data_IF_335166047517
#
_entry.id   IF_335166047517
#
_cell.length_a   1.000
_cell.length_b   1.000
_cell.length_c   1.000
_cell.angle_alpha   90.00
_cell.angle_beta   90.00
_cell.angle_gamma   90.00
#
_symmetry.space_group_name_H-M   'P 1'
#
loop_
_entity.id
_entity.type
_entity.pdbx_description
1 polymer ?
#
# COMPACT_ATOMS: atom_id res chain seq x y z
N UNK A 1 1.74 -1.31 12.89
CA UNK A 1 1.36 -0.10 13.14
C UNK A 1 -0.12 -0.11 12.49
N UNK A 2 -0.66 1.24 12.71
CA UNK A 2 -1.77 1.22 12.40
C UNK A 2 -1.22 2.45 10.64
N UNK A 3 -1.91 2.24 9.65
CA UNK A 3 -1.43 2.94 8.36
C UNK A 3 -2.16 3.93 8.50
N UNK A 4 -2.42 5.03 7.78
CA UNK A 4 -2.92 6.25 7.38
C UNK A 4 -3.33 5.78 5.62
N UNK A 5 -4.40 5.20 5.58
CA UNK A 5 -4.81 4.90 4.58
C UNK A 5 -5.05 6.01 3.91
N UNK A 6 -5.93 6.88 4.22
CA UNK A 6 -6.04 8.06 3.35
C UNK A 6 -5.20 9.32 2.93
N UNK A 7 -3.85 9.11 3.87
CA UNK A 7 -2.64 9.75 3.15
C UNK A 7 -1.47 9.00 2.14
N UNK A 8 -2.17 7.90 2.16
CA UNK A 8 -1.33 6.67 1.27
C UNK A 8 -1.90 6.86 0.28
N UNK A 9 -2.74 6.55 -0.11
CA UNK A 9 -4.12 7.01 -1.48
C UNK A 9 -3.97 8.75 -1.79
N UNK A 10 -3.50 9.22 -1.19
CA UNK A 10 -3.41 10.72 -1.52
C UNK A 10 -1.44 10.89 -1.62
N UNK A 11 -0.79 9.67 -1.56
CA UNK A 11 0.22 9.59 -1.96
C UNK A 11 0.52 8.67 -3.55
N UNK A 12 -0.52 8.66 -4.29
CA UNK A 12 -0.02 8.10 -5.38
C UNK A 12 0.25 9.56 -6.07
N UNK A 13 1.20 8.68 -7.58
CA UNK A 13 2.14 9.57 -7.87
C UNK A 13 3.41 9.82 -7.09
N UNK A 14 3.61 9.40 -6.13
CA UNK A 14 4.67 9.21 -4.93
C UNK A 14 5.43 8.25 -5.18
N UNK A 15 6.91 8.41 -5.07
CA UNK A 15 7.82 7.51 -5.37
C UNK A 15 7.68 6.74 -3.70
N UNK A 16 8.60 5.62 -3.71
CA UNK A 16 8.57 4.72 -2.36
C UNK A 16 9.67 5.75 -1.60
N UNK A 17 10.39 5.87 -1.59
CA UNK A 17 11.52 6.82 -1.17
C UNK A 17 10.68 8.01 -0.24
N UNK A 18 10.02 9.14 -1.04
CA UNK A 18 8.78 9.89 -0.60
C UNK A 18 8.04 9.63 0.55
N UNK A 19 7.18 8.44 0.30
CA UNK A 19 6.29 7.62 1.08
C UNK A 19 7.10 7.29 2.58
N UNK A 20 8.19 6.63 2.31
CA UNK A 20 8.94 6.29 3.90
C UNK A 20 9.58 7.89 4.18
N UNK A 21 10.40 8.35 3.70
CA UNK A 21 10.64 9.44 4.04
C UNK A 21 9.50 10.32 5.38
N UNK A 22 8.19 10.32 4.60
CA UNK A 22 7.07 11.06 5.13
C UNK A 22 6.51 10.46 6.37
N UNK A 23 7.68 8.63 6.83
CA UNK A 23 6.94 7.75 7.76
C UNK A 23 5.44 7.36 7.55
N UNK A 24 5.16 7.31 6.01
CA UNK A 24 3.62 6.84 6.21
C UNK A 24 3.88 5.01 5.92
N UNK A 25 4.77 4.08 5.44
CA UNK A 25 4.83 2.91 5.87
C UNK A 25 6.53 2.29 6.62
N UNK A 26 6.42 1.48 7.06
CA UNK A 26 7.40 1.38 8.57
C UNK A 26 8.38 0.57 7.71
N UNK A 27 8.14 0.23 6.28
CA UNK A 27 9.19 -0.83 5.62
C UNK A 27 10.24 -0.30 4.97
N UNK A 28 11.61 -0.86 5.99
CA UNK A 28 12.88 -0.39 5.08
C UNK A 28 13.02 -1.74 3.79
N UNK A 29 12.70 -2.59 3.40
CA UNK A 29 12.60 -2.98 1.89
C UNK A 29 12.13 -2.10 1.01
N UNK A 30 12.68 -2.02 -0.17
CA UNK A 30 12.20 -1.48 -1.31
C UNK A 30 11.54 -2.31 -2.45
N UNK A 31 10.45 -1.86 -2.39
CA UNK A 31 9.65 -2.47 -3.93
C UNK A 31 10.69 -3.27 -4.70
N UNK A 32 9.94 -4.64 -4.93
CA UNK A 32 10.52 -5.73 -6.17
C UNK A 32 9.48 -6.41 -6.76
N UNK A 33 9.99 -6.87 -7.89
CA UNK A 33 9.45 -7.43 -8.82
C UNK A 33 9.67 -7.93 -10.16
N UNK A 34 9.17 -9.00 -10.73
CA UNK A 34 9.72 -9.90 -12.39
C UNK A 34 10.27 -8.94 -12.81
N UNK A 35 11.50 -9.18 -13.46
CA UNK A 35 11.68 -8.30 -14.71
C UNK A 35 11.26 -8.10 -16.10
N UNK A 36 10.14 -9.02 -16.06
CA UNK A 36 8.99 -8.68 -16.93
C UNK A 36 7.80 -7.50 -16.70
N UNK A 37 7.81 -7.45 -15.18
CA UNK A 37 6.41 -6.70 -14.77
C UNK A 37 6.66 -5.12 -15.84
N UNK A 38 5.46 -4.59 -15.15
CA UNK A 38 5.29 -2.85 -15.66
C UNK A 38 5.57 -2.67 -14.32
N UNK A 39 5.80 -3.00 -12.87
CA UNK A 39 5.35 -2.54 -11.91
C UNK A 39 6.67 -3.16 -11.01
N UNK A 40 7.18 -2.46 -9.87
CA UNK A 40 7.85 -3.14 -8.55
C UNK A 40 6.24 -3.15 -7.25
N UNK A 41 6.46 -4.16 -6.34
CA UNK A 41 5.48 -3.67 -4.96
C UNK A 41 6.18 -4.14 -3.74
N UNK A 42 5.25 -3.56 -2.84
CA UNK A 42 5.27 -3.92 -1.30
C UNK A 42 4.20 -4.30 -1.35
N UNK A 43 4.28 -5.73 -0.57
CA UNK A 43 3.30 -6.31 0.29
C UNK A 43 3.45 -6.13 1.72
N UNK A 44 2.58 -5.43 2.07
CA UNK A 44 2.50 -5.30 3.61
C UNK A 44 1.33 -5.86 4.13
N UNK A 45 1.54 -7.46 4.23
CA UNK A 45 0.24 -8.45 4.68
C UNK A 45 -0.13 -8.11 5.96
N UNK A 46 0.94 -7.85 6.78
CA UNK A 46 0.32 -7.67 8.37
C UNK A 46 -0.57 -6.44 8.61
N UNK A 47 -0.45 -5.10 7.70
CA UNK A 47 -1.44 -4.07 7.30
C UNK A 47 -2.15 -4.41 6.54
N UNK A 48 -2.28 -5.31 5.87
CA UNK A 48 -3.44 -5.59 4.93
C UNK A 48 -3.11 -4.99 3.81
N UNK A 49 -2.43 -4.57 3.09
CA UNK A 49 -1.71 -3.40 2.04
C UNK A 49 -1.15 -3.77 1.07
N UNK A 50 -1.44 -3.96 -0.10
CA UNK A 50 -0.36 -4.10 -1.45
C UNK A 50 -0.30 -2.48 -2.00
N UNK A 51 0.87 -2.10 -2.10
CA UNK A 51 1.49 -1.03 -2.92
C UNK A 51 2.14 -1.57 -4.18
N UNK A 52 1.84 -0.83 -5.70
CA UNK A 52 2.19 -0.82 -6.41
C UNK A 52 2.80 0.26 -7.19
N UNK A 53 4.45 -0.01 -8.00
CA UNK A 53 4.63 1.53 -8.07
C UNK A 53 5.15 1.19 -9.64
N UNK A 54 4.92 1.83 -10.66
CA UNK A 54 5.19 2.18 -12.04
C UNK A 54 6.66 1.50 -11.95
N UNK A 55 7.35 0.20 -13.11
CA UNK A 55 8.57 0.10 -12.93
C UNK A 55 9.48 0.89 -13.23
N UNK A 56 9.09 1.74 -14.30
CA UNK A 56 10.13 3.18 -15.17
C UNK A 56 10.26 4.36 -14.60
N UNK A 57 8.85 4.80 -14.31
CA UNK A 57 8.55 6.37 -13.24
C UNK A 57 8.84 6.24 -11.39
N UNK A 58 9.14 5.10 -11.01
CA UNK A 58 9.06 4.60 -9.66
C UNK A 58 7.85 5.23 -8.87
N UNK A 59 6.65 5.77 -9.61
CA UNK A 59 5.63 6.32 -8.77
C UNK A 59 4.59 5.52 -8.15
N UNK A 60 3.98 5.32 -7.27
CA UNK A 60 2.71 4.82 -7.06
C UNK A 60 1.81 4.98 -7.55
N UNK A 61 0.68 4.02 -8.60
CA UNK A 61 0.16 3.84 -9.10
C UNK A 61 -1.20 3.13 -8.27
N UNK A 62 -1.21 2.25 -7.37
CA UNK A 62 -2.24 1.59 -6.98
C UNK A 62 -2.31 1.38 -5.01
N UNK A 63 -3.34 1.55 -4.52
CA UNK A 63 -2.80 1.10 -2.95
C UNK A 63 -4.26 -0.23 -2.97
N UNK A 64 -3.91 -0.96 -3.10
CA UNK A 64 -4.67 -2.35 -2.43
C UNK A 64 -4.96 -2.57 -1.31
N UNK A 65 -5.90 -2.42 -0.73
CA UNK A 65 -6.71 -2.98 0.76
C UNK A 65 -7.24 -4.57 0.70
N UNK A 66 -6.68 -5.47 1.59
CA UNK A 66 -7.53 -7.07 1.47
C UNK A 66 -7.41 -6.60 3.01
N UNK A 67 -9.07 -6.56 2.62
CA UNK A 67 -10.20 -6.50 4.26
C UNK A 67 -10.76 -7.55 4.73
N UNK A 68 -10.56 -8.80 3.98
CA UNK A 68 -11.13 -10.07 3.97
C UNK A 68 -9.90 -11.23 3.96
N UNK A 69 -9.80 -12.10 4.30
CA UNK A 69 -8.30 -12.74 3.65
C UNK A 69 -9.14 -14.29 4.37
N UNK A 70 -9.58 -15.12 3.16
CA UNK A 70 -10.10 -16.43 2.98
C UNK A 70 -9.17 -17.89 3.75
N UNK A 71 -7.92 -17.24 3.59
CA UNK A 71 -6.87 -18.29 3.80
C UNK A 71 -6.56 -17.86 5.48
N UNK A 72 -7.04 -16.74 6.01
CA UNK A 72 -6.51 -16.17 7.12
C UNK A 72 -8.00 -15.59 8.19
N UNK A 73 -9.02 -17.10 8.39
CA UNK A 73 -10.28 -16.88 8.67
C UNK A 73 -10.16 -15.66 10.14
N UNK A 74 -9.20 -15.45 10.30
CA UNK A 74 -9.20 -14.90 11.86
C UNK A 74 -8.68 -13.81 11.39
N UNK A 75 -8.60 -12.85 10.52
CA UNK A 75 -8.14 -11.81 9.71
C UNK A 75 -8.86 -10.70 10.42
N UNK A 76 -8.64 -9.56 10.94
CA UNK A 76 -9.56 -8.40 10.87
C UNK A 76 -8.44 -7.35 10.59
N UNK A 77 -8.89 -6.86 9.54
CA UNK A 77 -8.07 -5.43 9.00
C UNK A 77 -7.81 -4.36 9.90
N UNK A 78 -6.52 -4.28 10.27
CA UNK A 78 -5.80 -3.53 11.43
C UNK A 78 -5.97 -1.97 10.86
N UNK A 79 -6.79 -1.42 10.25
CA UNK A 79 -6.43 -0.35 9.38
C UNK A 79 -7.90 0.78 9.61
N UNK A 80 -8.06 1.85 9.61
CA UNK A 80 -9.36 2.54 9.58
C UNK A 80 -9.52 2.86 8.07
N UNK A 81 -10.31 2.36 8.03
CA UNK A 81 -11.56 2.71 6.06
C UNK A 81 -11.25 4.12 5.83
N UNK A 82 -10.76 4.91 5.04
CA UNK A 82 -11.28 6.21 4.65
C UNK A 82 -12.31 6.80 4.69
N UNK A 83 -12.76 7.86 5.48
CA UNK A 83 -13.98 8.23 5.65
C UNK A 83 -14.62 8.63 4.35
N UNK A 84 -14.07 9.21 3.12
CA UNK A 84 -14.58 9.27 1.59
C UNK A 84 -15.44 8.22 1.00
N UNK A 85 -15.68 7.32 1.53
CA UNK A 85 -15.89 5.92 1.13
C UNK A 85 -17.68 5.70 1.57
N UNK A 86 -17.61 6.51 3.06
CA UNK A 86 -19.12 6.44 3.73
C UNK A 86 -20.20 7.48 3.72
N UNK A 87 -20.12 7.86 2.27
CA UNK A 87 -21.35 8.70 1.95
C UNK A 87 -21.51 8.08 0.23
N UNK A 88 -22.09 7.42 -0.29
CA UNK A 88 -23.09 6.95 -1.23
C UNK A 88 -24.54 6.94 -0.61
#
# INVERSE_FOLDING_TARGET
>A
MTINIEALINSLGKSYQEIFNEGLIPYKSKPRGDSGDDYVSLDMQKEGIFLAFNRTSKKLTHVTLTLIDKERPRYVYPNQLPFLWLIQ
#
